data_IF_855184288894
#
_entry.id   IF_855184288894
#
_cell.length_a   1.000
_cell.length_b   1.000
_cell.length_c   1.000
_cell.angle_alpha   90.00
_cell.angle_beta   90.00
_cell.angle_gamma   90.00
#
_symmetry.space_group_name_H-M   'P 1'
#
loop_
_entity.id
_entity.type
_entity.pdbx_description
1 polymer ?
#
# COMPACT_ATOMS: atom_id res chain seq x y z
N UNK A 1 1.45 7.53 -1.13
CA UNK A 1 2.04 6.58 -1.00
C UNK A 1 3.75 7.47 -0.97
N UNK A 2 4.22 8.59 -0.44
CA UNK A 2 5.53 8.98 -0.78
C UNK A 2 6.70 8.50 -1.20
N UNK A 3 6.84 7.38 0.63
CA UNK A 3 8.12 7.00 0.52
C UNK A 3 8.05 5.57 -0.10
N UNK A 4 7.02 4.84 -0.67
CA UNK A 4 7.66 3.82 -1.57
C UNK A 4 7.69 4.40 -3.21
N UNK A 5 7.37 5.13 -3.22
CA UNK A 5 7.78 5.70 -4.72
C UNK A 5 9.01 6.47 -4.56
N UNK A 6 9.48 7.06 -3.41
CA UNK A 6 10.80 7.60 -3.86
C UNK A 6 11.82 6.82 -3.30
N UNK A 7 11.51 5.26 -3.15
CA UNK A 7 12.52 4.17 -3.37
C UNK A 7 12.35 3.18 -4.11
N UNK A 8 11.40 3.64 -5.31
CA UNK A 8 11.17 2.89 -6.43
C UNK A 8 10.70 1.38 -6.28
N UNK A 9 9.92 1.53 -5.26
CA UNK A 9 10.21 0.12 -4.71
C UNK A 9 7.91 -0.20 -4.13
N UNK A 10 7.25 -1.28 -4.09
CA UNK A 10 6.42 -1.75 -3.97
C UNK A 10 5.70 -1.28 -2.60
N UNK A 11 4.86 -0.33 -1.86
CA UNK A 11 4.90 -0.32 -0.39
C UNK A 11 4.63 -1.37 0.23
N UNK A 12 4.21 -2.41 -0.15
CA UNK A 12 4.31 -3.54 0.72
C UNK A 12 5.41 -4.52 1.29
N UNK A 13 6.67 -3.87 0.61
CA UNK A 13 7.89 -4.59 0.74
C UNK A 13 8.30 -3.77 2.16
N UNK A 14 7.93 -2.02 2.36
CA UNK A 14 8.35 -1.68 3.67
C UNK A 14 7.14 -1.88 4.49
N UNK A 15 6.02 -2.35 4.27
CA UNK A 15 5.05 -2.40 5.36
C UNK A 15 4.35 -3.89 4.88
N UNK A 16 4.81 -4.85 4.93
CA UNK A 16 3.99 -6.37 4.61
C UNK A 16 3.11 -6.22 5.57
N UNK A 17 3.24 -6.25 6.69
CA UNK A 17 1.85 -6.40 7.49
C UNK A 17 0.31 -5.58 7.22
N UNK A 18 0.54 -4.48 6.82
CA UNK A 18 -0.38 -3.86 6.19
C UNK A 18 -0.98 -4.47 4.48
N UNK A 19 -0.71 -5.52 3.77
CA UNK A 19 -0.45 -5.96 2.52
C UNK A 19 -1.19 -7.64 2.67
N UNK A 20 -0.04 -8.09 3.46
CA UNK A 20 -0.83 -9.23 4.14
C UNK A 20 -1.51 -9.58 5.01
N UNK A 21 -2.67 -10.46 4.53
CA UNK A 21 -3.04 -11.49 5.55
C UNK A 21 -2.55 -12.59 6.51
N UNK A 22 -2.51 -12.63 7.84
CA UNK A 22 -1.58 -13.50 8.43
C UNK A 22 -2.29 -14.98 8.47
N UNK A 23 -3.72 -14.82 8.09
CA UNK A 23 -4.29 -16.30 8.24
C UNK A 23 -4.24 -16.79 6.82
N UNK A 24 -4.74 -15.96 5.52
CA UNK A 24 -5.13 -16.65 4.72
C UNK A 24 -3.65 -16.52 3.84
N UNK A 25 -2.73 -16.10 4.29
CA UNK A 25 -1.35 -15.64 3.80
C UNK A 25 -1.12 -14.84 2.39
N UNK A 26 -2.32 -14.39 1.94
CA UNK A 26 -2.59 -13.79 0.69
C UNK A 26 -2.28 -12.56 0.67
N UNK A 27 -2.28 -11.83 -0.14
CA UNK A 27 -2.13 -10.31 -0.68
C UNK A 27 -3.35 -9.73 -0.83
N UNK A 28 -3.43 -8.86 0.32
CA UNK A 28 -4.33 -7.76 0.58
C UNK A 28 -4.39 -6.64 -0.63
N UNK A 29 -5.12 -6.25 -1.64
CA UNK A 29 -4.92 -5.17 -2.35
C UNK A 29 -5.71 -3.82 -1.08
N UNK A 30 -4.71 -3.13 -0.81
CA UNK A 30 -5.97 -2.21 0.29
C UNK A 30 -5.77 -0.61 -0.51
N UNK A 31 -5.07 -0.64 -1.35
CA UNK A 31 -5.32 0.24 -2.19
C UNK A 31 -6.70 1.40 -2.07
N UNK A 32 -7.46 0.53 -2.44
CA UNK A 32 -9.12 0.80 -2.18
C UNK A 32 -9.38 1.92 -1.00
N UNK A 33 -8.28 1.40 0.10
CA UNK A 33 -8.87 1.79 1.25
C UNK A 33 -7.90 3.25 1.51
N UNK A 34 -7.52 3.86 0.34
CA UNK A 34 -6.15 4.68 0.83
C UNK A 34 -6.82 5.60 0.28
N UNK A 35 -6.82 7.12 1.26
CA UNK A 35 -7.36 8.45 0.88
C UNK A 35 -7.19 8.72 -0.48
N UNK A 36 -7.72 8.55 -1.11
CA UNK A 36 -8.22 9.28 -2.55
C UNK A 36 -7.23 10.68 -2.61
N UNK A 37 -6.28 11.17 -2.96
CA UNK A 37 -5.60 12.60 -3.33
C UNK A 37 -6.46 13.21 -3.91
N UNK A 38 -6.71 14.20 -2.97
CA UNK A 38 -8.03 15.12 -3.86
C UNK A 38 -6.83 15.93 -5.11
N UNK A 39 -7.31 15.65 -5.67
CA UNK A 39 -6.71 16.40 -7.41
C UNK A 39 -7.84 17.97 -6.99
N UNK A 40 -7.18 18.91 -6.51
CA UNK A 40 -7.26 20.12 -6.48
C UNK A 40 -7.30 20.28 -7.95
N UNK A 41 -8.35 21.16 -8.67
CA UNK A 41 -8.28 21.15 -10.06
C UNK A 41 -7.77 23.15 -10.09
#
# INVERSE_FOLDING_TARGET
MIIATALETQPWVIWPSRYHDPVTHEFIDRTQMMRQKKIDK
#
